data_IF_316666740507
#
_entry.id   IF_316666740507
#
_cell.length_a   1.000
_cell.length_b   1.000
_cell.length_c   1.000
_cell.angle_alpha   90.00
_cell.angle_beta   90.00
_cell.angle_gamma   90.00
#
_symmetry.space_group_name_H-M   'P 1'
#
loop_
_entity.id
_entity.type
_entity.pdbx_description
1 polymer ?
#
# COMPACT_ATOMS: atom_id res chain seq x y z
N UNK A 1 -6.46 -1.42 12.56
CA UNK A 1 -5.52 -1.35 11.41
C UNK A 1 -4.90 0.16 11.91
N UNK A 2 -3.87 0.05 11.26
CA UNK A 2 -2.70 1.83 11.48
C UNK A 2 -2.77 2.17 9.96
N UNK A 3 -2.70 3.41 9.83
CA UNK A 3 -2.65 3.98 8.08
C UNK A 3 -1.85 4.70 7.82
N UNK A 4 -0.99 4.03 7.20
CA UNK A 4 0.44 4.15 6.34
C UNK A 4 0.42 5.16 4.96
N UNK A 5 -0.49 5.42 4.86
CA UNK A 5 0.14 6.64 3.41
C UNK A 5 -1.51 7.35 3.51
N UNK A 6 -1.39 8.39 3.40
CA UNK A 6 -3.29 9.24 2.56
C UNK A 6 -2.24 10.14 1.24
N UNK A 7 -3.29 10.56 1.44
CA UNK A 7 -3.38 11.58 -0.13
C UNK A 7 -2.90 13.17 0.04
N UNK A 8 -1.94 13.45 -0.89
CA UNK A 8 -1.27 14.88 -0.44
C UNK A 8 -2.12 15.68 -0.76
N UNK A 9 -3.11 15.60 -1.54
CA UNK A 9 -4.15 16.59 -1.89
C UNK A 9 -4.91 16.65 -0.86
N UNK A 10 -5.77 15.61 0.49
CA UNK A 10 -6.18 15.30 1.25
C UNK A 10 -5.72 14.53 2.70
N UNK A 11 -5.13 14.74 3.39
CA UNK A 11 -4.90 13.84 4.40
C UNK A 11 -6.12 12.84 5.04
N UNK A 12 -7.25 13.71 4.29
CA UNK A 12 -8.07 12.47 5.28
C UNK A 12 -8.77 11.74 4.40
N UNK A 13 -8.27 11.28 3.45
CA UNK A 13 -8.31 10.03 2.41
C UNK A 13 -6.87 9.60 2.40
N UNK A 14 -7.47 8.20 3.14
CA UNK A 14 -6.14 7.20 3.15
C UNK A 14 -6.23 6.13 1.95
N UNK A 15 -4.91 5.90 1.52
CA UNK A 15 -4.53 5.37 0.34
C UNK A 15 -3.87 4.45 0.60
N UNK A 16 -3.23 4.13 1.89
CA UNK A 16 -3.10 2.31 2.39
C UNK A 16 -3.43 2.54 3.59
N UNK A 17 -3.13 1.11 4.16
CA UNK A 17 -3.57 0.84 6.02
C UNK A 17 -2.79 -0.51 5.56
N UNK A 18 -1.98 -1.30 7.08
CA UNK A 18 -1.55 -1.88 7.84
C UNK A 18 -2.17 -2.48 8.91
N UNK A 19 -2.68 -4.50 8.55
CA UNK A 19 -3.13 -4.56 10.14
C UNK A 19 -1.69 -4.72 11.37
N UNK A 20 -2.31 -3.99 12.48
CA UNK A 20 -1.60 -3.76 13.32
C UNK A 20 -0.85 -5.18 13.75
N UNK A 21 -1.53 -6.34 13.70
CA UNK A 21 -1.10 -8.10 14.35
C UNK A 21 -0.37 -8.34 13.10
N UNK A 22 -1.09 -8.81 12.16
CA UNK A 22 -1.47 -9.60 10.86
C UNK A 22 -0.81 -8.99 9.75
N UNK A 23 0.06 -9.73 9.20
CA UNK A 23 0.72 -9.58 7.86
C UNK A 23 -0.25 -9.29 6.66
N UNK A 24 -0.81 -8.61 6.87
CA UNK A 24 -2.23 -7.93 5.82
C UNK A 24 -1.81 -6.38 5.87
N UNK A 25 -1.76 -6.00 4.43
CA UNK A 25 -1.81 -4.63 4.00
C UNK A 25 -2.90 -4.25 3.05
N UNK A 26 -3.92 -3.04 2.84
CA UNK A 26 -4.46 -2.71 2.14
C UNK A 26 -4.15 -1.31 0.97
N UNK A 27 -3.88 -1.23 -0.18
CA UNK A 27 -3.76 -0.05 -1.07
C UNK A 27 -4.90 0.31 -1.83
N UNK A 28 -5.48 1.15 -1.55
CA UNK A 28 -6.36 1.97 -2.20
C UNK A 28 -6.28 1.77 -3.82
N UNK A 29 -5.47 2.40 -4.30
CA UNK A 29 -4.66 2.24 -5.48
C UNK A 29 -4.32 1.34 -6.43
N UNK A 30 -4.25 0.96 -7.83
CA UNK A 30 -3.73 -0.84 -8.68
C UNK A 30 -2.39 -0.56 -8.68
N UNK A 31 -1.12 -1.51 -7.82
CA UNK A 31 -0.35 -1.45 -8.25
C UNK A 31 0.47 -2.28 -8.67
N UNK A 32 -0.39 -3.29 -9.67
CA UNK A 32 -0.41 -4.15 -10.88
C UNK A 32 -0.22 -2.87 -11.91
N UNK A 33 -0.83 -2.13 -12.17
CA UNK A 33 -0.84 -1.31 -13.47
C UNK A 33 0.52 -0.24 -13.80
N UNK A 34 0.59 -0.96 -15.10
CA UNK A 34 1.59 -0.48 -15.63
C UNK A 34 2.18 1.06 -15.65
N UNK A 35 1.14 2.26 -15.28
CA UNK A 35 1.35 3.51 -15.26
C UNK A 35 1.61 3.51 -13.73
N UNK A 36 1.38 3.01 -12.48
CA UNK A 36 1.53 2.95 -11.57
C UNK A 36 3.11 3.40 -11.07
N UNK A 37 3.51 4.33 -10.53
CA UNK A 37 4.68 4.69 -10.28
C UNK A 37 5.49 4.13 -9.31
N UNK A 38 6.11 3.25 -9.20
CA UNK A 38 6.32 2.44 -7.93
C UNK A 38 5.21 1.22 -7.48
N UNK A 39 4.79 0.88 -8.59
CA UNK A 39 3.84 -0.20 -8.32
C UNK A 39 4.74 -1.42 -8.36
N UNK A 40 5.93 -1.77 -9.34
CA UNK A 40 6.56 -3.30 -9.20
C UNK A 40 7.83 -3.55 -8.13
N UNK A 41 7.87 -2.48 -7.31
CA UNK A 41 8.96 -2.07 -6.23
C UNK A 41 7.84 -2.74 -5.12
N UNK A 42 6.66 -1.70 -5.30
CA UNK A 42 5.54 -2.30 -3.72
C UNK A 42 5.58 -3.71 -3.87
N UNK A 43 5.10 -4.55 -4.82
CA UNK A 43 4.68 -5.50 -5.31
C UNK A 43 6.01 -6.80 -4.68
N UNK A 44 6.76 -6.48 -5.35
CA UNK A 44 7.95 -6.82 -5.03
C UNK A 44 8.50 -6.93 -3.08
N UNK A 45 8.26 -5.42 -2.67
CA UNK A 45 8.26 -5.93 -1.53
C UNK A 45 7.45 -6.64 -0.69
N UNK A 46 5.85 -6.47 -0.96
CA UNK A 46 5.03 -7.37 -0.47
C UNK A 46 5.22 -9.10 -0.66
N UNK A 47 5.87 -9.45 -1.48
CA UNK A 47 6.37 -11.00 -1.90
C UNK A 47 7.37 -10.98 -1.21
N UNK A 48 8.39 -10.22 -0.71
CA UNK A 48 9.48 -10.51 0.28
C UNK A 48 9.12 -10.57 1.52
N UNK A 49 8.08 -9.94 1.93
CA UNK A 49 7.18 -9.80 3.15
C UNK A 49 6.43 -11.32 3.72
N UNK A 50 5.98 -11.75 2.81
CA UNK A 50 4.88 -13.06 2.56
C UNK A 50 5.74 -14.55 2.25
N UNK A 51 6.99 -13.96 1.62
CA UNK A 51 7.93 -15.39 1.45
C UNK A 51 7.94 -16.12 2.83
#
# INVERSE_FOLDING_TARGET
LEVIATSEADPTEIQAVKHKTHPVWGVQFHPESVLTQGGRELLKNFLTLTR
#
